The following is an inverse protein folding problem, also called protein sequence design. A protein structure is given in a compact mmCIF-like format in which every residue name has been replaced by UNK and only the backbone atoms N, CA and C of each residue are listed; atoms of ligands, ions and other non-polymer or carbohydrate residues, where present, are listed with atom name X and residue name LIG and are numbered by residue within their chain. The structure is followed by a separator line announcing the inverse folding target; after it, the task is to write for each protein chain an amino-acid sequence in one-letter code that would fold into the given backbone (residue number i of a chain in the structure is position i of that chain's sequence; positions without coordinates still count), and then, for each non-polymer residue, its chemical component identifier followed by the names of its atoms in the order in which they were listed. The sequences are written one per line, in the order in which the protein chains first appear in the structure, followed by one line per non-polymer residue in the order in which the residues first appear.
data_IF_472024511369
#
_entry.id   IF_472024511369
#
_cell.length_a   1.000
_cell.length_b   1.000
_cell.length_c   1.000
_cell.angle_alpha   90.00
_cell.angle_beta   90.00
_cell.angle_gamma   90.00
#
_symmetry.space_group_name_H-M   'P 1'
#
loop_
_entity.id
_entity.type
_entity.pdbx_description
1 polymer ?
#
# COMPACT_ATOMS: atom_id res chain seq x y z
N UNK A 1 -73.07 79.77 -18.58
CA UNK A 1 -72.15 79.08 -19.76
C UNK A 1 -71.90 78.38 -18.62
N UNK A 2 -71.62 76.93 -19.04
CA UNK A 2 -72.29 75.59 -18.85
C UNK A 2 -71.35 74.80 -17.88
N UNK A 3 -71.34 73.79 -16.92
CA UNK A 3 -72.88 72.88 -16.68
C UNK A 3 -72.24 72.89 -15.07
N UNK A 4 -73.61 71.94 -14.93
CA UNK A 4 -73.72 71.04 -13.12
C UNK A 4 -72.23 70.33 -13.40
N UNK A 5 -72.29 69.10 -12.89
CA UNK A 5 -73.27 68.10 -11.55
C UNK A 5 -72.80 67.26 -11.03
N UNK A 6 -73.39 67.06 -10.02
CA UNK A 6 -73.56 65.40 -9.15
C UNK A 6 -72.37 64.87 -8.45
N UNK A 7 -72.37 64.64 -7.44
CA UNK A 7 -72.85 63.89 -6.47
C UNK A 7 -71.81 62.11 -6.21
N UNK A 8 -71.49 62.04 -4.90
CA UNK A 8 -71.39 60.50 -4.28
C UNK A 8 -71.19 59.36 -5.20
N UNK A 9 -69.65 58.83 -4.78
CA UNK A 9 -69.34 57.39 -4.61
C UNK A 9 -69.97 56.01 -5.13
N UNK A 10 -69.21 54.52 -5.53
CA UNK A 10 -68.01 54.21 -5.18
C UNK A 10 -67.55 53.19 -5.87
N UNK A 11 -66.26 53.01 -5.92
CA UNK A 11 -65.30 51.77 -5.71
C UNK A 11 -65.02 51.44 -7.30
N UNK A 12 -63.30 51.09 -7.04
CA UNK A 12 -62.46 50.31 -7.73
C UNK A 12 -61.55 49.47 -7.08
N UNK A 13 -60.68 48.39 -6.92
CA UNK A 13 -59.99 47.47 -5.97
C UNK A 13 -59.04 47.28 -5.93
N UNK A 14 -58.92 47.37 -4.48
CA UNK A 14 -57.07 47.19 -4.13
C UNK A 14 -56.33 46.35 -4.70
N UNK A 15 -55.17 46.75 -5.09
CA UNK A 15 -53.99 46.07 -6.18
C UNK A 15 -53.06 45.52 -5.35
N UNK A 16 -52.91 44.47 -5.54
CA UNK A 16 -52.46 43.21 -5.05
C UNK A 16 -50.56 43.09 -4.52
N UNK A 17 -50.37 43.83 -4.13
CA UNK A 17 -48.19 43.32 -3.36
C UNK A 17 -48.33 42.48 -2.63
N UNK A 18 -48.54 41.00 -2.79
CA UNK A 18 -48.17 39.84 -1.96
C UNK A 18 -47.94 38.46 -2.72
N UNK A 19 -47.36 39.05 -3.94
CA UNK A 19 -47.20 37.77 -5.14
C UNK A 19 -45.72 37.09 -5.01
N UNK A 20 -44.75 37.84 -5.28
CA UNK A 20 -43.73 37.42 -5.57
C UNK A 20 -42.27 36.83 -5.27
N UNK A 21 -42.48 37.20 -3.63
CA UNK A 21 -41.46 37.18 -2.76
C UNK A 21 -41.58 35.45 -1.99
N UNK A 22 -42.46 35.24 -2.23
CA UNK A 22 -43.16 34.33 -1.06
C UNK A 22 -42.77 32.60 -2.17
N UNK A 23 -42.91 32.68 -3.32
CA UNK A 23 -42.52 31.63 -4.41
C UNK A 23 -41.22 31.45 -4.62
N UNK A 24 -40.39 32.57 -4.36
CA UNK A 24 -39.15 32.16 -4.38
C UNK A 24 -38.65 31.11 -3.07
N UNK A 25 -39.32 32.10 -2.31
CA UNK A 25 -38.57 31.18 -1.20
C UNK A 25 -39.14 29.76 -0.33
N UNK A 26 -40.03 29.63 -1.05
CA UNK A 26 -40.64 28.52 -1.07
C UNK A 26 -40.04 27.53 -2.16
N UNK A 27 -39.44 27.81 -3.33
CA UNK A 27 -38.38 27.29 -4.23
C UNK A 27 -36.88 26.48 -3.73
N UNK A 28 -36.77 27.88 -3.13
CA UNK A 28 -35.45 27.48 -2.37
C UNK A 28 -35.18 26.60 -1.18
N UNK A 29 -36.14 26.74 -0.41
CA UNK A 29 -36.49 26.09 0.48
C UNK A 29 -36.73 24.60 0.19
N UNK A 30 -37.64 24.16 -0.97
CA UNK A 30 -37.71 22.79 -1.59
C UNK A 30 -36.45 22.28 -1.81
N UNK A 31 -35.60 22.62 -2.54
CA UNK A 31 -34.14 22.65 -2.91
C UNK A 31 -33.28 22.25 -2.09
N UNK A 32 -33.01 22.85 -0.80
CA UNK A 32 -32.21 23.02 0.18
C UNK A 32 -32.72 21.41 0.98
N UNK A 33 -34.15 21.31 1.02
CA UNK A 33 -34.45 20.11 1.94
C UNK A 33 -34.32 18.95 0.82
N UNK A 34 -34.32 18.69 -0.36
CA UNK A 34 -33.79 17.67 -1.62
C UNK A 34 -32.64 17.90 -1.16
N UNK A 35 -31.42 18.63 -1.17
CA UNK A 35 -30.14 18.27 -0.92
C UNK A 35 -29.86 18.01 0.50
N UNK A 36 -30.42 18.09 1.37
CA UNK A 36 -30.27 17.49 2.78
C UNK A 36 -31.07 16.29 3.15
N UNK A 37 -31.73 16.03 2.34
CA UNK A 37 -32.62 14.46 1.88
C UNK A 37 -31.56 13.74 1.06
N UNK A 38 -30.74 13.95 0.36
CA UNK A 38 -30.00 13.23 -0.50
C UNK A 38 -28.49 13.00 0.28
N UNK A 39 -27.93 14.03 0.94
CA UNK A 39 -26.77 13.79 1.73
C UNK A 39 -26.88 12.77 2.95
N UNK A 40 -28.27 12.62 3.40
CA UNK A 40 -28.84 12.15 4.76
C UNK A 40 -28.84 10.57 4.30
N UNK A 41 -29.20 10.30 2.88
CA UNK A 41 -29.21 8.84 1.97
C UNK A 41 -27.54 8.49 2.04
N UNK A 42 -27.02 9.22 1.79
CA UNK A 42 -25.78 8.71 0.42
C UNK A 42 -24.62 8.47 2.27
N UNK A 43 -25.15 9.16 3.25
CA UNK A 43 -24.86 9.11 5.13
C UNK A 43 -25.13 7.85 5.40
N UNK A 44 -26.19 7.16 4.92
CA UNK A 44 -27.27 5.74 5.53
C UNK A 44 -26.38 5.25 4.76
N UNK A 45 -25.91 5.01 3.12
CA UNK A 45 -25.96 4.23 2.56
C UNK A 45 -24.19 3.68 3.19
N UNK A 46 -23.49 4.42 3.25
CA UNK A 46 -21.54 4.99 3.63
C UNK A 46 -21.84 3.75 5.23
N UNK A 47 -22.89 3.83 5.91
CA UNK A 47 -22.91 3.85 7.08
C UNK A 47 -23.25 2.22 7.05
N UNK A 48 -24.34 1.63 5.86
CA UNK A 48 -24.59 0.33 5.94
C UNK A 48 -23.32 -0.38 5.52
N UNK A 49 -22.71 0.26 4.33
CA UNK A 49 -21.57 -0.49 3.94
C UNK A 49 -20.33 -0.81 4.69
N UNK A 50 -20.48 0.09 6.14
CA UNK A 50 -19.40 -0.06 6.71
C UNK A 50 -19.77 -1.08 8.10
N UNK A 51 -20.99 -1.10 8.34
CA UNK A 51 -21.73 -2.10 8.89
C UNK A 51 -21.82 -3.38 8.49
N UNK A 52 -21.55 -3.76 7.18
CA UNK A 52 -21.19 -4.95 6.38
C UNK A 52 -19.96 -5.36 6.52
N UNK A 53 -19.05 -4.73 6.02
CA UNK A 53 -17.55 -4.71 6.75
C UNK A 53 -17.30 -5.17 7.85
N UNK A 54 -17.31 -4.40 9.03
CA UNK A 54 -17.51 -4.79 10.34
C UNK A 54 -18.33 -6.16 10.57
N UNK A 55 -19.44 -6.71 10.37
CA UNK A 55 -19.96 -7.61 10.45
C UNK A 55 -19.28 -9.25 9.61
N UNK A 56 -18.59 -8.60 8.83
CA UNK A 56 -17.61 -9.43 7.98
C UNK A 56 -16.35 -9.73 8.90
N UNK A 57 -15.39 -8.69 8.85
CA UNK A 57 -14.29 -8.76 9.82
C UNK A 57 -14.76 -9.62 11.22
N UNK A 58 -15.52 -9.36 12.09
CA UNK A 58 -15.81 -10.21 13.47
C UNK A 58 -16.14 -11.38 12.87
N UNK A 59 -17.55 -12.08 11.54
CA UNK A 59 -17.18 -13.20 11.63
C UNK A 59 -15.40 -14.03 11.26
N UNK A 60 -14.97 -13.12 10.49
CA UNK A 60 -13.50 -13.97 9.90
C UNK A 60 -12.74 -13.42 11.20
N UNK A 61 -12.66 -12.75 12.26
CA UNK A 61 -11.97 -13.10 13.14
C UNK A 61 -12.74 -13.98 14.54
N UNK A 62 -13.81 -13.98 14.52
CA UNK A 62 -14.29 -15.45 15.22
C UNK A 62 -14.10 -16.79 14.63
N UNK A 63 -13.69 -16.53 13.20
CA UNK A 63 -13.64 -17.91 12.87
C UNK A 63 -11.67 -18.26 12.82
N UNK A 64 -11.40 -17.23 12.93
CA UNK A 64 -9.71 -17.47 12.82
C UNK A 64 -9.51 -17.91 14.44
N UNK A 65 -10.15 -17.19 15.67
CA UNK A 65 -10.00 -17.39 17.10
C UNK A 65 -10.32 -18.83 16.95
N UNK A 66 -11.50 -19.07 16.39
CA UNK A 66 -11.90 -20.57 16.80
C UNK A 66 -10.90 -21.61 16.06
N UNK A 67 -10.01 -21.12 14.97
CA UNK A 67 -9.14 -22.12 14.58
C UNK A 67 -7.68 -22.07 15.19
N UNK A 68 -7.87 -21.06 15.74
CA UNK A 68 -6.04 -20.22 16.66
C UNK A 68 -6.08 -21.00 18.58
N UNK A 69 -7.63 -21.75 18.57
CA UNK A 69 -7.55 -21.98 20.03
C UNK A 69 -7.06 -23.46 20.40
N UNK A 70 -5.89 -23.52 21.20
CA UNK A 70 -5.01 -24.19 21.09
C UNK A 70 -5.77 -25.80 21.36
N UNK A 71 -5.52 -26.72 20.49
CA UNK A 71 -5.35 -28.30 20.68
C UNK A 71 -4.83 -28.55 21.96
N UNK A 72 -5.23 -28.80 23.13
CA UNK A 72 -4.68 -29.52 24.40
C UNK A 72 -4.68 -30.60 24.00
N UNK A 73 -3.78 -31.45 23.68
CA UNK A 73 -3.70 -33.19 23.61
C UNK A 73 -4.02 -33.36 24.78
N UNK A 74 -5.28 -34.22 24.97
CA UNK A 74 -6.05 -35.41 25.59
C UNK A 74 -6.60 -36.43 24.96
N UNK A 75 -5.92 -38.13 24.69
CA UNK A 75 -6.64 -39.14 24.90
C UNK A 75 -7.99 -39.30 25.26
N UNK A 76 -8.71 -40.34 24.19
CA UNK A 76 -9.60 -41.42 24.98
C UNK A 76 -11.17 -40.66 24.73
N UNK A 77 -11.14 -41.48 23.94
CA UNK A 77 -13.17 -42.21 23.67
C UNK A 77 -13.83 -41.08 23.14
N UNK A 78 -14.16 -40.84 22.26
CA UNK A 78 -14.96 -40.96 21.62
C UNK A 78 -15.40 -40.79 19.90
N UNK A 79 -14.75 -42.59 19.52
CA UNK A 79 -15.58 -42.81 18.04
C UNK A 79 -16.21 -43.96 18.46
N UNK A 80 -17.66 -43.40 18.74
CA UNK A 80 -18.33 -44.50 18.30
C UNK A 80 -19.91 -44.56 18.27
N UNK A 81 -20.68 -43.24 18.40
CA UNK A 81 -21.80 -43.03 18.02
C UNK A 81 -22.12 -41.81 17.08
N UNK A 82 -21.89 -42.13 15.99
CA UNK A 82 -22.78 -40.99 15.09
C UNK A 82 -22.95 -41.84 13.54
N UNK A 83 -23.12 -43.27 13.53
CA UNK A 83 -22.90 -42.97 12.23
C UNK A 83 -24.66 -43.77 11.74
N UNK A 84 -24.96 -42.66 11.58
CA UNK A 84 -26.62 -42.93 10.50
C UNK A 84 -26.50 -41.79 10.27
N UNK A 85 -26.85 -41.94 8.86
CA UNK A 85 -27.82 -41.03 8.36
C UNK A 85 -27.14 -39.49 7.63
N UNK A 86 -26.43 -39.05 6.44
CA UNK A 86 -27.45 -38.18 5.27
C UNK A 86 -25.63 -38.64 4.11
N UNK A 87 -26.81 -39.11 3.33
CA UNK A 87 -25.84 -39.18 1.70
C UNK A 87 -25.49 -37.86 1.68
N UNK A 88 -25.85 -36.84 1.84
CA UNK A 88 -25.89 -35.24 0.90
C UNK A 88 -24.61 -35.04 1.65
N UNK A 89 -23.81 -35.19 2.90
CA UNK A 89 -22.62 -34.70 3.41
C UNK A 89 -21.40 -35.32 3.00
N UNK A 90 -21.64 -36.73 2.85
CA UNK A 90 -20.60 -37.56 2.17
C UNK A 90 -19.98 -36.96 1.13
N UNK A 91 -21.56 -36.90 0.06
CA UNK A 91 -21.08 -36.21 -1.36
C UNK A 91 -20.49 -34.74 -1.57
N UNK A 92 -20.86 -34.14 -0.66
CA UNK A 92 -20.96 -32.86 -0.26
C UNK A 92 -19.02 -32.53 0.18
N UNK A 93 -18.92 -33.37 0.93
CA UNK A 93 -17.51 -33.18 1.94
C UNK A 93 -16.52 -34.03 0.77
N UNK A 94 -16.73 -35.34 -0.13
CA UNK A 94 -16.03 -35.48 -1.48
C UNK A 94 -15.89 -34.43 -2.88
N UNK A 95 -16.92 -33.84 -2.71
CA UNK A 95 -16.75 -33.35 -3.67
C UNK A 95 -16.45 -31.65 -3.38
N UNK A 96 -16.48 -31.20 -2.19
CA UNK A 96 -15.66 -30.22 -1.69
C UNK A 96 -14.51 -30.42 -1.58
N UNK A 97 -13.82 -31.44 -1.13
CA UNK A 97 -12.19 -32.39 -1.05
C UNK A 97 -12.01 -32.42 -3.13
N UNK A 98 -12.75 -32.91 -3.90
CA UNK A 98 -12.33 -33.18 -5.13
C UNK A 98 -12.14 -31.52 -5.85
N UNK A 99 -12.87 -30.58 -5.70
CA UNK A 99 -13.02 -28.95 -5.76
C UNK A 99 -11.82 -28.58 -5.06
N UNK A 100 -11.21 -28.90 -3.60
CA UNK A 100 -9.97 -28.67 -3.18
C UNK A 100 -8.94 -29.29 -3.81
N UNK A 101 -9.06 -30.55 -4.36
CA UNK A 101 -7.80 -31.21 -4.84
C UNK A 101 -8.03 -30.23 -6.36
N UNK A 102 -9.01 -30.41 -7.28
CA UNK A 102 -8.61 -29.64 -8.60
C UNK A 102 -7.95 -27.88 -8.10
N UNK A 103 -8.67 -27.40 -7.14
CA UNK A 103 -8.11 -26.18 -6.77
C UNK A 103 -6.66 -26.18 -6.56
N UNK A 104 -5.99 -27.07 -5.79
CA UNK A 104 -4.81 -27.45 -5.17
C UNK A 104 -4.42 -27.96 -6.92
N UNK A 105 -4.34 -28.80 -7.58
CA UNK A 105 -3.94 -28.78 -8.55
C UNK A 105 -3.88 -27.80 -9.48
N UNK A 106 -4.71 -26.99 -10.03
CA UNK A 106 -5.04 -25.29 -11.13
C UNK A 106 -4.16 -24.64 -9.84
N UNK A 107 -3.61 -24.45 -8.52
CA UNK A 107 -2.71 -23.60 -8.25
C UNK A 107 -1.14 -23.87 -8.08
N UNK A 108 -1.32 -25.03 -8.78
CA UNK A 108 0.40 -25.81 -8.47
C UNK A 108 0.40 -25.98 -9.91
N UNK A 109 -0.11 -25.50 -10.97
CA UNK A 109 0.44 -25.18 -12.38
C UNK A 109 1.55 -23.54 -11.94
N UNK A 110 2.22 -24.47 -11.68
CA UNK A 110 3.37 -23.45 -11.73
C UNK A 110 3.35 -22.33 -10.52
N UNK A 111 3.53 -22.35 -9.39
CA UNK A 111 4.22 -21.61 -8.85
C UNK A 111 5.37 -21.22 -9.03
N UNK A 112 5.34 -19.78 -10.07
CA UNK A 112 6.90 -19.61 -10.73
C UNK A 112 7.30 -18.82 -9.61
N UNK A 113 8.55 -19.66 -9.18
CA UNK A 113 9.75 -19.45 -8.26
C UNK A 113 9.98 -17.64 -8.07
N UNK A 114 9.69 -16.66 -7.55
CA UNK A 114 10.10 -15.00 -7.34
C UNK A 114 11.64 -15.23 -7.73
N UNK A 115 11.97 -14.37 -8.51
CA UNK A 115 12.86 -13.88 -8.54
C UNK A 115 13.81 -13.26 -7.52
N UNK A 116 14.94 -13.73 -6.78
CA UNK A 116 15.17 -12.84 -4.93
C UNK A 116 16.29 -12.64 -5.89
N UNK A 117 17.02 -11.39 -5.20
CA UNK A 117 18.27 -11.36 -5.06
C UNK A 117 18.59 -10.34 -3.96
N UNK A 118 19.80 -11.05 -3.36
CA UNK A 118 20.32 -10.62 -2.30
C UNK A 118 21.71 -10.55 -2.14
N UNK A 119 22.19 -9.18 -1.99
CA UNK A 119 23.98 -8.80 -2.25
C UNK A 119 24.40 -7.79 -0.99
N UNK A 120 25.66 -7.95 -1.02
CA UNK A 120 26.46 -7.80 0.66
C UNK A 120 27.34 -7.22 -0.15
N UNK A 121 28.20 -5.83 0.56
CA UNK A 121 28.99 -4.81 -0.04
C UNK A 121 30.72 -5.96 -0.25
N UNK A 122 31.34 -5.57 -0.85
CA UNK A 122 33.02 -6.24 -1.34
C UNK A 122 33.78 -4.92 -0.84
N UNK A 123 33.31 -3.63 -1.61
CA UNK A 123 34.09 -2.91 -1.38
C UNK A 123 33.31 -1.60 -1.83
N UNK A 124 34.10 -0.16 -1.52
CA UNK A 124 33.48 1.26 -1.25
C UNK A 124 34.45 1.94 -2.31
N UNK A 125 34.10 2.41 -3.31
CA UNK A 125 34.24 4.02 -4.28
C UNK A 125 33.86 5.03 -3.77
N UNK A 126 34.85 6.04 -3.50
CA UNK A 126 34.57 7.22 -3.57
C UNK A 126 35.58 7.80 -4.57
N UNK A 127 35.13 8.78 -6.30
CA UNK A 127 35.69 9.53 -7.07
C UNK A 127 36.64 11.02 -6.28
N UNK A 128 37.79 11.24 -6.35
CA UNK A 128 37.83 12.43 -5.75
C UNK A 128 37.47 13.39 -5.81
N UNK A 129 36.73 14.27 -6.90
CA UNK A 129 35.64 14.93 -7.74
C UNK A 129 34.37 15.01 -7.56
N UNK A 130 34.26 13.74 -7.23
CA UNK A 130 33.01 14.06 -6.98
C UNK A 130 32.19 13.40 -5.12
N UNK A 131 31.24 14.22 -4.71
CA UNK A 131 30.81 14.03 -3.31
C UNK A 131 29.25 12.71 -3.42
N UNK A 132 30.42 11.76 -4.04
CA UNK A 132 29.33 10.55 -3.97
C UNK A 132 30.42 9.38 -3.88
N UNK A 133 30.20 8.36 -2.78
CA UNK A 133 30.40 7.02 -1.99
C UNK A 133 29.65 5.87 -2.96
N UNK A 134 30.01 5.39 -3.75
CA UNK A 134 29.19 3.83 -4.38
C UNK A 134 29.72 2.78 -3.44
N UNK A 135 28.68 1.90 -3.57
CA UNK A 135 29.01 0.15 -3.14
C UNK A 135 29.24 -0.62 -4.54
N UNK A 136 30.15 -1.33 -4.29
CA UNK A 136 30.30 -2.76 -4.96
C UNK A 136 29.56 -3.18 -4.44
N UNK A 137 28.63 -4.67 -5.01
CA UNK A 137 27.99 -5.42 -4.72
C UNK A 137 28.48 -7.09 -4.90
N UNK A 138 27.91 -8.04 -3.98
CA UNK A 138 28.09 -9.44 -4.77
C UNK A 138 26.71 -9.87 -4.21
N UNK A 139 26.59 -10.57 -5.19
CA UNK A 139 25.50 -12.28 -4.79
C UNK A 139 25.62 -12.78 -3.33
N UNK A 140 25.42 -12.54 -2.32
CA UNK A 140 24.88 -13.56 -0.97
C UNK A 140 24.00 -14.49 -1.24
N UNK A 141 22.40 -14.36 -2.24
CA UNK A 141 21.66 -15.16 -2.59
C UNK A 141 20.59 -14.78 -3.81
N UNK A 142 21.02 -15.48 -4.77
CA UNK A 142 20.52 -15.80 -5.91
C UNK A 142 19.43 -16.71 -6.51
N UNK A 143 18.25 -16.10 -6.64
CA UNK A 143 17.37 -17.37 -7.41
C UNK A 143 16.06 -16.61 -8.55
N UNK A 144 16.63 -17.42 -9.54
CA UNK A 144 15.47 -17.17 -10.93
C UNK A 144 17.06 -16.26 -11.69
N UNK A 145 16.74 -15.58 -13.12
CA UNK A 145 17.44 -14.90 -13.38
C UNK A 145 16.79 -13.25 -14.41
N UNK A 146 16.06 -12.58 -13.39
CA UNK A 146 15.84 -11.64 -13.65
C UNK A 146 16.23 -10.44 -13.19
N UNK A 147 17.11 -10.68 -12.58
CA UNK A 147 18.41 -9.91 -11.92
C UNK A 147 19.72 -10.10 -12.01
N UNK A 148 20.44 -8.98 -12.22
CA UNK A 148 21.78 -9.29 -12.09
C UNK A 148 23.07 -8.43 -11.35
N UNK A 149 23.97 -8.49 -10.33
CA UNK A 149 24.60 -7.67 -10.01
C UNK A 149 25.89 -7.45 -11.12
N UNK A 150 26.25 -6.37 -11.29
CA UNK A 150 27.24 -5.52 -11.83
C UNK A 150 27.84 -4.82 -11.39
N UNK A 151 29.04 -4.92 -10.67
CA UNK A 151 30.18 -3.92 -9.69
C UNK A 151 29.21 -3.27 -8.62
N UNK A 152 28.89 -1.77 -9.16
CA UNK A 152 28.41 -0.79 -8.09
C UNK A 152 26.39 -0.98 -8.59
N UNK A 153 26.24 -1.57 -9.65
CA UNK A 153 24.57 -1.63 -10.10
C UNK A 153 24.20 -3.03 -10.15
N UNK A 154 22.49 -2.79 -10.24
CA UNK A 154 21.90 -4.30 -10.39
C UNK A 154 21.37 -3.71 -11.79
N UNK A 155 21.45 -4.87 -12.82
CA UNK A 155 20.43 -4.77 -14.19
C UNK A 155 19.60 -5.52 -13.79
N UNK A 156 18.04 -4.86 -14.32
CA UNK A 156 16.77 -5.85 -14.32
C UNK A 156 16.73 -6.47 -15.84
N UNK A 157 16.33 -7.52 -15.55
CA UNK A 157 16.29 -8.49 -16.93
C UNK A 157 14.88 -8.74 -17.21
N UNK A 158 14.21 -8.90 -16.24
CA UNK A 158 12.76 -8.95 -15.92
C UNK A 158 11.75 -7.90 -16.29
N UNK A 159 10.79 -6.99 -16.65
CA UNK A 159 9.80 -6.55 -16.08
C UNK A 159 9.12 -7.16 -15.33
N UNK A 160 8.58 -6.36 -14.20
CA UNK A 160 7.76 -6.99 -13.17
C UNK A 160 7.63 -5.52 -12.05
N UNK A 161 6.74 -6.12 -10.98
CA UNK A 161 6.39 -5.10 -9.67
C UNK A 161 7.86 -6.04 -8.84
N UNK A 162 8.57 -5.37 -7.80
CA UNK A 162 9.81 -6.05 -6.98
C UNK A 162 9.62 -5.32 -5.91
N UNK A 163 9.87 -5.56 -4.82
CA UNK A 163 10.11 -5.19 -3.53
C UNK A 163 11.76 -5.16 -3.36
N UNK A 164 11.61 -3.63 -3.17
CA UNK A 164 13.42 -3.41 -3.21
C UNK A 164 13.68 -3.26 -1.13
N UNK A 165 14.94 -3.24 -1.10
CA UNK A 165 15.24 -3.38 0.46
C UNK A 165 16.84 -2.74 0.26
N UNK A 166 16.75 -1.80 1.16
CA UNK A 166 18.47 -1.28 1.21
C UNK A 166 18.56 -1.15 2.66
N UNK A 167 20.03 -1.62 3.32
CA UNK A 167 20.37 -1.23 4.58
C UNK A 167 22.07 -0.64 4.33
N UNK A 168 22.46 0.16 4.64
CA UNK A 168 23.58 0.85 5.58
C UNK A 168 23.94 1.32 6.84
N UNK A 169 25.26 0.30 6.83
CA UNK A 169 25.58 1.22 8.50
C UNK A 169 26.51 1.74 8.62
N UNK A 170 26.30 3.07 8.87
CA UNK A 170 27.27 4.20 9.21
C UNK A 170 28.38 4.37 10.03
N UNK A 171 29.53 4.31 10.09
CA UNK A 171 30.73 4.90 11.03
C UNK A 171 31.50 6.24 10.92
N UNK A 172 30.19 7.18 11.03
CA UNK A 172 30.55 8.34 10.30
C UNK A 172 30.22 9.74 11.09
N UNK A 173 30.93 10.53 11.62
CA UNK A 173 30.92 12.11 12.20
C UNK A 173 30.49 13.18 11.82
N UNK A 174 29.78 12.80 10.21
CA UNK A 174 29.13 13.96 9.44
C UNK A 174 27.35 13.79 9.65
N UNK A 175 27.37 15.56 9.89
CA UNK A 175 25.96 15.18 10.54
C UNK A 175 24.69 14.40 10.03
N UNK A 176 24.62 14.55 8.76
CA UNK A 176 23.57 13.60 8.39
C UNK A 176 24.17 12.67 7.21
N UNK A 177 24.26 11.32 7.56
CA UNK A 177 24.32 10.21 6.47
C UNK A 177 22.75 9.50 5.89
N UNK A 178 22.81 8.73 4.98
CA UNK A 178 22.15 8.09 4.26
C UNK A 178 22.17 7.50 2.55
N UNK A 179 21.85 7.08 2.02
CA UNK A 179 21.67 6.07 1.16
C UNK A 179 20.22 7.03 -0.01
N UNK A 180 20.79 6.89 -0.86
CA UNK A 180 19.55 7.24 -1.99
C UNK A 180 19.34 6.07 -3.23
N UNK A 181 18.74 5.28 -3.35
CA UNK A 181 18.38 4.22 -4.04
C UNK A 181 17.92 4.71 -5.30
N UNK A 182 18.07 5.06 -6.85
CA UNK A 182 17.70 5.08 -7.91
C UNK A 182 17.88 4.26 -9.17
N UNK A 183 16.74 4.05 -9.60
CA UNK A 183 16.98 3.67 -10.75
C UNK A 183 16.76 4.67 -12.22
N UNK A 184 17.99 4.04 -13.20
CA UNK A 184 18.17 4.99 -14.39
C UNK A 184 17.39 3.93 -15.65
N UNK A 185 16.80 4.02 -16.39
CA UNK A 185 16.15 3.79 -18.01
C UNK A 185 15.60 4.59 -18.82
N UNK A 186 14.94 4.44 -19.44
CA UNK A 186 14.63 4.84 -21.08
C UNK A 186 15.15 6.43 -20.82
N UNK A 187 16.57 6.54 -20.89
CA UNK A 187 17.57 8.16 -20.64
C UNK A 187 17.00 9.08 -19.17
N UNK A 188 16.11 8.52 -18.28
CA UNK A 188 15.50 8.97 -17.08
C UNK A 188 16.21 8.53 -16.13
N UNK A 189 16.73 9.57 -15.04
CA UNK A 189 17.57 8.94 -13.89
C UNK A 189 15.86 8.92 -12.71
N UNK A 190 15.90 8.02 -11.95
CA UNK A 190 14.14 8.67 -10.79
C UNK A 190 14.88 7.70 -9.39
N UNK A 191 14.70 8.83 -8.03
CA UNK A 191 14.65 8.13 -6.96
C UNK A 191 13.57 7.49 -6.29
N UNK A 192 13.91 6.22 -6.25
CA UNK A 192 12.87 5.23 -5.72
C UNK A 192 12.60 5.36 -4.40
N UNK A 193 13.78 5.54 -3.55
CA UNK A 193 13.54 5.92 -2.48
C UNK A 193 14.66 6.67 -1.49
N UNK A 194 14.38 7.02 -0.10
CA UNK A 194 15.92 7.57 0.78
C UNK A 194 15.79 6.89 2.22
N UNK A 195 17.30 7.21 2.26
CA UNK A 195 17.20 6.95 4.11
C UNK A 195 18.02 7.99 4.33
N UNK A 196 17.93 8.60 5.20
CA UNK A 196 18.62 9.50 6.20
C UNK A 196 18.46 9.45 7.93
N UNK A 197 20.15 9.44 8.32
CA UNK A 197 19.85 9.89 10.12
C UNK A 197 20.47 10.42 10.33
N UNK A 198 20.71 11.29 11.17
CA UNK A 198 21.79 12.16 11.70
C UNK A 198 22.65 11.12 13.30
N UNK A 199 23.62 11.54 12.65
CA UNK A 199 25.07 11.20 13.53
C UNK A 199 25.82 12.19 14.80
N UNK A 200 25.72 11.31 15.50
CA UNK A 200 26.66 11.65 16.89
C UNK A 200 27.96 12.18 16.11
N UNK A 201 27.93 14.02 17.20
CA UNK A 201 29.48 13.98 16.98
C UNK A 201 31.04 13.48 17.26
N UNK A 202 30.55 12.71 18.58
CA UNK A 202 31.30 11.22 18.92
C UNK A 202 31.61 10.62 18.34
N UNK A 203 33.21 10.68 17.68
CA UNK A 203 33.61 9.19 16.53
C UNK A 203 33.41 7.91 17.12
N UNK A 204 33.39 8.05 18.80
CA UNK A 204 33.34 6.48 19.28
C UNK A 204 31.53 6.40 19.30
N UNK A 205 30.94 7.13 19.22
CA UNK A 205 29.40 6.85 19.60
C UNK A 205 28.50 7.09 18.39
N UNK A 206 29.50 7.20 16.92
CA UNK A 206 28.93 7.33 15.11
C UNK A 206 28.65 6.49 14.58
N UNK A 207 27.67 5.09 15.21
CA UNK A 207 27.15 4.83 14.73
C UNK A 207 25.70 4.64 14.69
N UNK A 208 25.50 4.71 13.32
CA UNK A 208 23.48 3.88 12.95
C UNK A 208 23.42 3.06 11.39
N UNK A 209 22.77 2.29 11.81
CA UNK A 209 22.28 1.80 10.42
C UNK A 209 21.14 2.41 10.20
N UNK A 210 20.64 2.74 8.18
CA UNK A 210 19.85 3.83 7.75
C UNK A 210 19.51 2.45 6.62
N UNK A 211 17.80 1.76 7.07
CA UNK A 211 16.89 1.01 6.66
C UNK A 211 15.99 1.99 5.81
N UNK A 212 15.87 1.29 4.81
CA UNK A 212 14.67 1.48 4.08
C UNK A 212 13.98 0.76 2.45
N UNK A 213 12.91 0.72 2.33
CA UNK A 213 12.36 -0.24 1.65
C UNK A 213 11.04 0.33 0.36
N UNK A 214 10.75 -0.09 -0.26
CA UNK A 214 9.67 -0.17 -0.88
C UNK A 214 9.02 -0.89 -2.13
N UNK A 215 8.00 -1.07 -2.75
CA UNK A 215 7.64 -1.30 -4.01
C UNK A 215 7.80 -1.16 -5.41
N UNK A 216 8.23 -1.27 -6.15
CA UNK A 216 8.18 -0.41 -7.68
C UNK A 216 7.96 -1.43 -8.96
N UNK A 217 7.40 -0.75 -9.56
CA UNK A 217 7.75 -1.36 -11.13
C UNK A 217 8.83 -0.64 -11.86
N UNK A 218 9.57 -1.96 -11.79
CA UNK A 218 10.76 -1.65 -12.64
C UNK A 218 10.74 -2.66 -14.26
N UNK A 219 11.19 -1.95 -15.19
CA UNK A 219 11.50 -2.45 -16.10
C UNK A 219 12.91 -3.32 -17.07
N UNK A 220 12.65 -4.27 -17.89
CA UNK A 220 13.81 -4.98 -18.21
C UNK A 220 15.02 -3.53 -18.93
N UNK A 221 15.86 -3.49 -18.90
CA UNK A 221 17.11 -2.84 -18.66
C UNK A 221 17.32 -1.24 -17.97
N UNK A 222 16.47 -1.90 -16.59
CA UNK A 222 16.92 -0.74 -15.70
C UNK A 222 17.77 -0.85 -14.99
N UNK A 223 18.64 -0.18 -14.69
CA UNK A 223 19.86 0.10 -14.10
C UNK A 223 19.40 0.41 -12.57
N UNK A 224 19.66 -0.41 -11.34
CA UNK A 224 19.68 0.56 -9.87
C UNK A 224 21.04 0.47 -9.53
N UNK A 225 20.88 1.85 -8.68
CA UNK A 225 22.20 1.98 -8.01
C UNK A 225 22.19 2.59 -6.62
N UNK A 226 22.33 2.52 -5.77
CA UNK A 226 22.91 2.67 -4.58
C UNK A 226 24.23 3.71 -4.19
N UNK A 227 23.78 5.02 -3.69
CA UNK A 227 24.60 5.79 -3.86
C UNK A 227 24.38 6.63 -2.26
N UNK A 228 25.59 6.82 -2.01
CA UNK A 228 25.79 7.89 -0.61
C UNK A 228 26.50 9.19 -1.01
N UNK A 229 25.72 10.10 -0.84
CA UNK A 229 25.70 11.25 -1.32
C UNK A 229 26.66 12.09 -0.23
N UNK A 230 27.97 11.68 -0.24
CA UNK A 230 29.03 11.55 1.11
C UNK A 230 30.37 11.35 -0.02
N UNK A 231 31.56 12.63 -0.27
CA UNK A 231 32.43 12.03 -0.78
C UNK A 231 33.10 11.02 0.62
N UNK A 232 33.97 10.12 0.34
CA UNK A 232 34.60 9.10 1.60
C UNK A 232 33.98 8.83 2.40
N UNK A 233 33.00 8.36 2.13
CA UNK A 233 31.69 7.71 3.09
C UNK A 233 32.20 6.58 4.40
N UNK A 234 32.19 6.91 5.58
CA UNK A 234 32.59 6.02 6.27
C UNK A 234 31.23 4.80 6.62
N UNK A 235 31.37 3.24 5.73
CA UNK A 235 30.29 2.60 6.50
C UNK A 235 31.17 1.24 6.32
N UNK A 236 30.48 0.26 7.09
CA UNK A 236 30.41 -1.35 7.56
C UNK A 236 30.65 -1.98 6.17
N UNK A 237 31.42 -2.44 5.94
CA UNK A 237 31.48 -3.48 4.83
C UNK A 237 31.08 -5.08 4.96
N UNK A 238 30.41 -5.15 6.42
CA UNK A 238 30.28 -6.21 7.16
C UNK A 238 28.61 -6.38 6.25
N UNK A 239 28.25 -8.22 6.00
CA UNK A 239 27.03 -8.40 5.50
C UNK A 239 25.73 -7.98 6.18
N UNK A 240 25.98 -8.26 7.28
CA UNK A 240 24.67 -8.03 8.06
C UNK A 240 24.40 -6.36 8.52
N UNK A 241 25.62 -5.64 8.21
CA UNK A 241 24.99 -4.29 8.71
C UNK A 241 24.79 -3.28 7.14
N UNK A 242 25.17 -4.16 5.96
CA UNK A 242 25.07 -3.58 4.95
C UNK A 242 24.67 -4.56 4.01
N UNK A 243 23.33 -3.79 3.13
CA UNK A 243 22.97 -5.05 2.17
C UNK A 243 21.94 -4.60 1.04
N UNK A 244 21.81 -4.89 0.16
CA UNK A 244 20.76 -4.42 -0.58
C UNK A 244 20.28 -5.95 -1.09
N UNK A 245 18.10 -6.20 -0.88
CA UNK A 245 17.83 -7.08 -2.18
C UNK A 245 16.68 -6.45 -2.27
N UNK A 246 16.39 -7.93 -3.53
CA UNK A 246 15.32 -7.28 -4.50
C UNK A 246 14.39 -8.63 -4.34
N UNK A 247 12.81 -8.63 -4.39
CA UNK A 247 12.52 -10.23 -4.69
C UNK A 247 10.81 -9.36 -6.12
N UNK A 248 10.92 -9.97 -6.59
CA UNK A 248 9.58 -10.18 -7.76
C UNK A 248 8.53 -10.69 -6.97
N UNK A 249 7.59 -9.74 -7.23
CA UNK A 249 6.29 -10.15 -6.46
C UNK A 249 5.28 -10.75 -7.37
#
# INVERSE_FOLDING_TARGET
MPASSFSLSPKGPLDNMGGTVRESALSVALWLSWGAALGAVACAIALLTQQTELRNLRREVSQLQRSAAPSQKGEGSLWQSLGEQRPDVLEAWENGARWRRKRAVLTQKRKKRSSVLHLVPINVTSKEDSDVTEVTWQPALRRGRGLEAQGCVVRVWDTGVYLLYSQVLFHDVTFTMGQVVSREGQGRRETLFRCIRSMPSDPDRAYNSCYSAGVFHLHQGDTLSVVIPRAKAKLSLSPHGTFLGLVKL
#
